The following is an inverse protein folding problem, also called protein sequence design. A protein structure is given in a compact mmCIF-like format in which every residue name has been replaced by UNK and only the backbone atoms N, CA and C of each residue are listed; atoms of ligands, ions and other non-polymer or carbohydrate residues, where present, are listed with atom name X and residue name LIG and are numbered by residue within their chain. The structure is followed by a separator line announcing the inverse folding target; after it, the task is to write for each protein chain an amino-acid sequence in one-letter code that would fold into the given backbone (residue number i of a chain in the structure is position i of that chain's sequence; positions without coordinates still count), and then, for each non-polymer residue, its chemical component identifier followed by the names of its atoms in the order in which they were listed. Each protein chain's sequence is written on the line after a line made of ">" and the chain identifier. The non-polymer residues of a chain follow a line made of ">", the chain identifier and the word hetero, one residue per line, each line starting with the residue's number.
data_IF_578576179749
#
_entry.id   IF_578576179749
#
_cell.length_a   1.000
_cell.length_b   1.000
_cell.length_c   1.000
_cell.angle_alpha   90.00
_cell.angle_beta   90.00
_cell.angle_gamma   90.00
#
_symmetry.space_group_name_H-M   'P 1'
#
loop_
_entity.id
_entity.type
_entity.pdbx_description
1 polymer ?
#
# COMPACT_ATOMS: atom_id res chain seq x y z
N UNK A 1 8.88 20.20 9.12
CA UNK A 1 8.99 18.29 9.61
C UNK A 1 9.49 18.45 8.00
N UNK A 2 10.95 17.26 8.34
CA UNK A 2 11.74 16.95 7.88
C UNK A 2 11.76 16.66 6.02
N UNK A 3 10.53 16.52 5.21
CA UNK A 3 10.54 16.59 4.54
C UNK A 3 10.45 18.35 3.76
N UNK A 4 10.56 19.46 4.52
CA UNK A 4 10.40 20.21 4.33
C UNK A 4 11.39 21.41 4.20
N UNK A 5 12.35 20.38 4.84
CA UNK A 5 13.58 20.60 5.44
C UNK A 5 14.84 20.00 4.07
N UNK A 6 14.00 19.32 3.17
CA UNK A 6 14.69 18.90 2.25
C UNK A 6 15.97 17.80 2.50
N UNK A 7 16.02 17.32 4.25
CA UNK A 7 16.97 16.13 4.24
C UNK A 7 16.72 14.86 3.51
N UNK A 8 18.07 14.44 3.30
CA UNK A 8 17.89 12.88 2.84
C UNK A 8 18.17 11.68 4.11
N UNK A 9 17.44 10.93 3.79
CA UNK A 9 17.29 9.85 4.50
C UNK A 9 18.60 9.00 4.55
N UNK A 10 19.34 8.88 5.74
CA UNK A 10 20.70 8.07 5.31
C UNK A 10 20.98 7.04 5.12
N UNK A 11 19.71 6.06 5.20
CA UNK A 11 19.54 4.58 4.54
C UNK A 11 18.63 4.92 3.73
N UNK A 12 18.88 4.89 1.95
CA UNK A 12 18.58 5.48 1.11
C UNK A 12 17.24 3.85 0.94
N UNK A 13 17.88 2.57 1.03
CA UNK A 13 17.13 1.44 1.06
C UNK A 13 15.91 1.32 1.83
N UNK A 14 16.46 1.12 2.91
CA UNK A 14 15.49 0.88 4.62
C UNK A 14 14.02 2.18 3.90
N UNK A 15 14.56 3.27 3.59
CA UNK A 15 13.84 4.59 3.09
C UNK A 15 12.86 3.98 2.50
N UNK A 16 13.07 3.42 0.98
CA UNK A 16 12.43 3.15 -0.05
C UNK A 16 11.62 1.98 0.03
N UNK A 17 12.37 1.22 1.14
CA UNK A 17 11.65 -0.26 1.76
C UNK A 17 9.93 0.47 2.45
N UNK A 18 9.91 1.29 2.96
CA UNK A 18 8.92 1.71 3.29
C UNK A 18 7.73 2.47 2.57
N UNK A 19 8.45 3.39 1.54
CA UNK A 19 7.83 3.86 0.64
C UNK A 19 6.92 3.02 -0.39
N UNK A 20 7.23 1.75 -0.66
CA UNK A 20 7.28 0.52 -1.22
C UNK A 20 5.61 0.01 -0.12
N UNK A 21 6.21 -0.29 0.98
CA UNK A 21 4.78 -0.92 1.68
C UNK A 21 3.47 0.38 1.64
N UNK A 22 4.12 2.12 1.79
CA UNK A 22 2.81 3.13 1.51
C UNK A 22 1.84 2.70 0.81
N UNK A 23 2.62 2.60 -0.68
CA UNK A 23 2.26 2.65 -1.84
C UNK A 23 1.44 1.68 -2.24
N UNK A 24 1.93 0.42 -1.94
CA UNK A 24 0.66 -1.09 -1.61
C UNK A 24 -0.13 -0.74 -0.66
N UNK A 25 0.00 -0.18 0.20
CA UNK A 25 -1.65 0.38 1.04
C UNK A 25 -1.81 1.07 0.55
N UNK A 26 -1.60 2.46 0.02
CA UNK A 26 -2.50 3.58 -0.78
C UNK A 26 -2.94 3.08 -1.86
N UNK A 27 -2.89 1.95 -2.63
CA UNK A 27 -3.73 1.46 -3.75
C UNK A 27 -4.92 0.40 -3.15
N UNK A 28 -4.45 -0.28 -1.89
CA UNK A 28 -5.58 -1.01 -1.67
C UNK A 28 -6.74 -0.27 -1.03
N UNK A 29 -6.45 0.75 -0.21
CA UNK A 29 -7.28 1.53 0.66
C UNK A 29 -7.77 2.84 -0.46
N UNK A 30 -7.51 2.64 -1.65
CA UNK A 30 -8.22 3.66 -2.41
C UNK A 30 -8.43 5.23 -1.71
N UNK A 31 -7.25 6.00 -0.98
CA UNK A 31 -7.20 7.45 -0.91
C UNK A 31 -7.02 8.36 -2.55
N UNK A 32 -8.43 8.93 -2.58
CA UNK A 32 -8.49 9.57 -3.69
C UNK A 32 -7.76 10.89 -3.87
N UNK A 33 -6.91 11.27 -2.93
CA UNK A 33 -6.62 12.43 -2.84
C UNK A 33 -4.51 12.04 -1.77
N UNK A 34 -3.92 11.22 -2.31
CA UNK A 34 -2.69 10.85 -1.82
C UNK A 34 -1.56 11.85 -2.02
N UNK A 35 -1.65 12.68 -0.89
CA UNK A 35 -0.43 13.71 -0.95
C UNK A 35 0.79 13.38 -0.36
N UNK A 36 2.02 13.90 -0.44
CA UNK A 36 2.93 13.57 0.26
C UNK A 36 3.06 14.87 1.43
N UNK A 37 2.23 15.55 1.65
CA UNK A 37 2.21 16.31 3.27
C UNK A 37 1.32 15.09 3.91
N UNK A 38 0.58 14.59 3.70
CA UNK A 38 0.39 13.33 4.67
C UNK A 38 1.26 12.72 4.60
N UNK A 39 2.50 12.39 4.44
CA UNK A 39 3.52 11.51 5.11
C UNK A 39 4.57 12.59 5.96
N UNK A 40 4.18 11.91 6.82
CA UNK A 40 5.67 12.00 8.40
C UNK A 40 6.62 11.57 8.11
N UNK A 41 7.46 12.12 8.87
CA UNK A 41 9.01 11.44 8.77
C UNK A 41 9.55 11.75 10.72
N UNK A 42 9.34 10.67 11.15
CA UNK A 42 10.24 10.87 12.28
C UNK A 42 11.39 11.17 12.57
N UNK A 43 12.24 11.41 13.77
CA UNK A 43 13.17 10.94 14.42
C UNK A 43 14.54 10.40 13.70
N UNK A 44 13.81 8.96 14.00
CA UNK A 44 14.49 8.16 13.40
C UNK A 44 14.34 7.79 11.67
N UNK A 45 13.82 8.64 10.96
CA UNK A 45 13.55 8.07 9.37
C UNK A 45 12.40 7.26 9.52
N UNK A 46 11.35 6.80 10.25
CA UNK A 46 10.40 6.27 10.12
C UNK A 46 9.22 6.74 9.24
N UNK A 47 8.23 6.31 8.99
CA UNK A 47 6.96 7.03 7.90
C UNK A 47 6.15 6.61 8.27
N UNK A 48 4.92 8.07 8.72
CA UNK A 48 4.14 7.45 9.06
C UNK A 48 3.04 8.10 7.91
N UNK A 49 2.68 7.42 7.28
CA UNK A 49 1.40 7.34 6.28
C UNK A 49 -0.44 7.85 7.49
N UNK A 50 -0.58 9.08 7.20
CA UNK A 50 -1.56 9.77 7.93
C UNK A 50 -2.58 9.95 6.90
N UNK A 51 -4.21 10.52 7.44
CA UNK A 51 -5.10 11.77 6.81
C UNK A 51 -5.88 10.46 5.36
N UNK A 52 -6.37 9.53 5.89
CA UNK A 52 -6.97 8.92 4.73
C UNK A 52 -8.69 9.11 4.90
N UNK A 53 -9.03 10.23 4.88
CA UNK A 53 -10.15 10.34 5.28
C UNK A 53 -11.11 10.59 3.64
N UNK A 54 -10.60 10.55 2.96
CA UNK A 54 -10.99 9.99 1.47
C UNK A 54 -10.74 8.36 0.97
N UNK A 55 -10.56 8.16 1.84
CA UNK A 55 -10.40 6.50 1.26
C UNK A 55 -11.26 5.40 1.51
N UNK A 56 -10.82 3.93 0.82
CA UNK A 56 -12.36 2.85 1.07
C UNK A 56 -13.09 3.09 -0.10
N UNK A 57 -13.04 4.07 -1.18
CA UNK A 57 -14.02 4.27 -2.21
C UNK A 57 -14.75 2.64 -3.13
N UNK A 58 -15.80 3.04 -3.31
CA UNK A 58 -16.50 1.65 -4.47
C UNK A 58 -15.53 1.62 -5.43
N UNK A 59 -14.43 1.91 -5.94
CA UNK A 59 -13.89 1.50 -7.08
C UNK A 59 -12.96 0.34 -7.06
N UNK A 60 -12.95 -0.15 -7.75
CA UNK A 60 -12.96 -2.08 -7.42
C UNK A 60 -11.06 -1.58 -8.80
N UNK A 61 -11.05 -0.55 -9.50
CA UNK A 61 -9.71 -0.79 -10.00
C UNK A 61 -8.10 -0.35 -9.03
N UNK A 62 -7.03 -0.52 -9.27
CA UNK A 62 -6.38 0.23 -9.04
C UNK A 62 -5.58 2.06 -9.73
N UNK A 63 -5.84 2.70 -8.62
CA UNK A 63 -5.20 3.90 -9.47
C UNK A 63 -4.06 4.47 -9.81
N UNK A 64 -2.91 3.61 -9.14
CA UNK A 64 -1.79 4.09 -9.95
C UNK A 64 -1.24 2.79 -9.83
N UNK A 65 -1.24 1.72 -11.18
CA UNK A 65 -0.53 0.55 -10.50
C UNK A 65 0.79 0.37 -11.23
N UNK A 66 1.44 1.49 -11.65
CA UNK A 66 2.89 1.69 -12.13
C UNK A 66 3.39 2.08 -10.77
N UNK A 67 3.12 2.71 -9.82
CA UNK A 67 3.56 3.01 -8.04
C UNK A 67 4.28 1.63 -7.63
N UNK A 68 3.92 0.02 -7.99
CA UNK A 68 4.23 -0.57 -8.10
C UNK A 68 5.11 -1.49 -8.15
N UNK A 69 6.34 -1.09 -7.60
CA UNK A 69 7.64 -1.64 -7.96
C UNK A 69 8.09 -2.66 -7.33
N UNK A 70 8.35 -2.80 -6.02
CA UNK A 70 8.62 -4.04 -5.65
C UNK A 70 7.83 -3.82 -4.24
N UNK A 71 7.80 -5.44 -3.79
CA UNK A 71 6.99 -5.24 -2.36
C UNK A 71 7.77 -6.74 -1.60
N UNK A 72 7.25 -6.22 -0.36
CA UNK A 72 7.73 -6.89 0.82
C UNK A 72 7.69 -8.83 0.85
N UNK A 73 8.30 -9.41 1.06
CA UNK A 73 7.74 -10.91 0.66
C UNK A 73 6.39 -11.13 1.81
N UNK A 74 6.70 -11.07 2.74
CA UNK A 74 5.54 -11.04 3.66
C UNK A 74 4.15 -10.57 3.58
N UNK A 75 4.66 -8.97 3.02
CA UNK A 75 3.55 -8.54 2.79
C UNK A 75 2.42 -8.71 1.69
N UNK A 76 3.09 -9.13 0.81
CA UNK A 76 2.19 -10.36 -0.48
C UNK A 76 1.72 -11.27 0.07
N UNK A 77 2.39 -12.40 0.97
CA UNK A 77 1.72 -13.60 1.52
C UNK A 77 0.54 -12.79 2.23
N UNK A 78 0.53 -12.28 3.13
CA UNK A 78 -0.90 -11.67 3.87
C UNK A 78 -1.41 -11.21 2.92
N UNK A 79 -0.88 -10.71 1.87
CA UNK A 79 -2.40 -9.86 0.69
C UNK A 79 -2.78 -11.15 0.49
N UNK A 80 -1.98 -11.95 -0.14
CA UNK A 80 -3.11 -13.68 -0.64
C UNK A 80 -3.84 -14.31 0.37
N UNK A 81 -3.30 -14.65 1.64
CA UNK A 81 -4.39 -14.80 2.20
C UNK A 81 -5.54 -13.91 3.08
N UNK A 82 -5.51 -12.72 2.99
CA UNK A 82 -6.19 -12.31 3.24
C UNK A 82 -7.81 -12.20 3.03
N UNK A 83 -8.79 -12.52 3.94
CA UNK A 83 -9.77 -12.81 3.81
C UNK A 83 -11.25 -11.64 4.22
N UNK A 84 -12.25 -11.44 3.23
CA UNK A 84 -12.94 -10.53 3.07
C UNK A 84 -13.74 -11.11 3.79
N UNK A 85 -13.91 -12.04 4.43
CA UNK A 85 -14.92 -11.78 6.00
C UNK A 85 -14.20 -11.66 7.28
N UNK A 86 -13.37 -11.41 7.71
CA UNK A 86 -12.37 -11.61 8.36
C UNK A 86 -12.10 -9.81 8.42
N UNK A 87 -11.87 -9.29 7.30
CA UNK A 87 -11.74 -7.86 7.05
C UNK A 87 -13.12 -6.94 7.52
N UNK A 88 -14.29 -8.31 6.81
CA UNK A 88 -15.35 -7.02 7.21
C UNK A 88 -15.83 -7.50 8.89
N UNK A 89 -15.17 -8.21 9.62
CA UNK A 89 -15.53 -8.51 10.70
C UNK A 89 -15.15 -7.78 11.35
N UNK A 90 -13.48 -7.21 11.37
CA UNK A 90 -12.96 -6.36 12.01
C UNK A 90 -12.80 -4.59 12.07
N UNK A 91 -13.37 -4.47 10.66
CA UNK A 91 -13.66 -2.97 10.37
C UNK A 91 -15.26 -2.61 10.71
N UNK A 92 -15.88 -3.36 11.33
CA UNK A 92 -17.07 -2.74 12.33
C UNK A 92 -16.70 -2.37 12.62
N UNK A 93 -17.56 -0.89 12.97
CA UNK A 93 -19.24 -0.25 11.94
C UNK A 93 -18.43 0.64 10.96
N UNK A 94 -17.19 0.53 10.64
CA UNK A 94 -16.71 1.48 10.09
C UNK A 94 -16.84 0.97 8.03
N UNK A 95 -16.23 0.01 8.21
CA UNK A 95 -16.93 -0.51 6.92
C UNK A 95 -17.82 -1.21 6.86
N UNK A 96 -18.44 -0.78 5.20
CA UNK A 96 -19.63 -2.06 4.43
C UNK A 96 -19.09 -3.06 3.58
N UNK A 97 -19.78 -3.96 3.75
CA UNK A 97 -19.79 -4.86 2.82
C UNK A 97 -19.22 -4.49 1.31
N UNK A 98 -19.95 -3.61 0.45
CA UNK A 98 -19.60 -3.17 -0.83
C UNK A 98 -18.27 -2.64 -0.58
N UNK A 99 -18.02 -1.38 0.14
CA UNK A 99 -16.58 -1.15 -0.01
C UNK A 99 -15.51 -2.38 0.79
N UNK A 100 -15.61 -3.12 1.50
CA UNK A 100 -14.99 -4.63 1.90
C UNK A 100 -14.50 -5.29 0.37
N UNK A 101 -15.98 -5.25 -0.03
CA UNK A 101 -15.89 -6.00 -1.56
C UNK A 101 -14.68 -5.23 -2.18
N UNK A 102 -15.43 -3.77 -2.78
CA UNK A 102 -14.21 -3.13 -3.78
C UNK A 102 -12.67 -3.20 -3.09
N UNK A 103 -12.33 -3.13 -1.80
CA UNK A 103 -11.01 -3.35 -1.58
C UNK A 103 -10.02 -4.53 -1.43
N UNK A 104 -11.44 -5.74 -1.61
CA UNK A 104 -10.98 -7.46 -1.53
C UNK A 104 -10.20 -7.40 -3.72
N UNK A 105 -11.04 -6.47 -4.33
CA UNK A 105 -11.33 -6.96 -5.39
C UNK A 105 -9.53 -5.63 -6.28
N UNK A 106 -9.41 -4.74 -4.65
CA UNK A 106 -8.26 -4.29 -5.09
C UNK A 106 -7.26 -5.26 -5.03
N UNK A 107 -7.18 -5.57 -3.96
CA UNK A 107 -6.32 -6.49 -3.04
C UNK A 107 -5.99 -7.49 -4.52
N UNK A 108 -6.94 -8.95 -4.94
CA UNK A 108 -6.53 -9.76 -6.11
C UNK A 108 -5.80 -8.86 -7.51
N UNK A 109 -6.34 -7.59 -7.52
CA UNK A 109 -5.57 -7.14 -8.90
C UNK A 109 -4.22 -6.46 -8.59
N UNK A 110 -3.56 -6.34 -6.88
CA UNK A 110 -2.65 -6.06 -6.43
C UNK A 110 -1.67 -7.52 -6.54
N UNK A 111 -2.28 -8.37 -6.13
CA UNK A 111 -1.65 -9.77 -6.14
C UNK A 111 -1.15 -10.48 -6.92
N UNK A 112 -2.15 -10.06 -8.24
CA UNK A 112 -2.23 -10.76 -9.80
C UNK A 112 -1.03 -9.57 -10.67
N UNK A 113 -1.13 -8.53 -10.08
CA UNK A 113 -0.22 -7.46 -10.72
C UNK A 113 1.53 -7.66 -10.24
N UNK A 114 1.69 -8.16 -8.87
CA UNK A 114 2.78 -8.53 -8.36
C UNK A 114 3.83 -9.67 -9.09
N UNK A 115 2.47 -11.06 -9.50
CA UNK A 115 2.45 -12.29 -10.15
C UNK A 115 2.70 -11.96 -11.01
N UNK A 116 2.69 -11.38 -11.85
CA UNK A 116 3.31 -10.64 -13.37
C UNK A 116 4.35 -10.11 -13.77
N UNK A 117 4.67 -9.27 -12.35
CA UNK A 117 6.05 -8.72 -12.36
C UNK A 117 7.01 -9.71 -12.40
N UNK A 118 6.44 -10.49 -11.28
CA UNK A 118 7.75 -11.89 -10.54
C UNK A 118 8.08 -12.34 -11.91
N UNK A 119 7.40 -12.68 -13.40
CA UNK A 119 7.13 -13.44 -14.34
C UNK A 119 8.07 -13.06 -15.10
N UNK A 120 7.72 -11.30 -15.16
CA UNK A 120 8.98 -10.80 -16.38
C UNK A 120 9.90 -10.47 -16.00
N UNK A 121 10.27 -10.32 -14.84
CA UNK A 121 11.44 -10.10 -13.97
C UNK A 121 12.56 -10.68 -13.18
N UNK A 122 11.34 -11.51 -12.96
CA UNK A 122 12.28 -12.56 -11.82
C UNK A 122 12.33 -12.12 -10.05
N UNK A 123 11.81 -13.01 -9.16
CA UNK A 123 11.61 -13.02 -7.95
C UNK A 123 12.34 -11.89 -7.03
N UNK A 124 13.95 -12.07 -7.56
CA UNK A 124 14.66 -10.88 -7.00
C UNK A 124 14.77 -9.61 -7.48
N UNK A 125 14.45 -8.95 -8.08
CA UNK A 125 14.03 -8.13 -8.71
C UNK A 125 12.90 -7.38 -8.08
N UNK A 126 11.82 -7.97 -8.08
CA UNK A 126 10.95 -7.73 -7.49
C UNK A 126 10.53 -7.76 -6.38
N UNK A 127 10.39 -8.74 -5.28
CA UNK A 127 10.85 -9.05 -4.06
C UNK A 127 11.65 -8.87 -3.07
N UNK A 128 11.60 -8.46 -1.76
CA UNK A 128 12.69 -8.15 -1.14
C UNK A 128 12.29 -8.20 0.50
#
# INVERSE_FOLDING_TARGET
>A
MRRQQKLEAPDGDAWNKQMYKVRVFDQLVYDTDPNLTNVLITEDWKIWRIDFTRAFRLCHDLQAPKDLVKCDRQLLQNLRILDGNEVLERTKPHLNKNEVAALMARRDKIVAYFQQLTAQKGEAAVLY
#
